data_IF_964951857993
#
_entry.id   IF_964951857993
#
_cell.length_a   1.000
_cell.length_b   1.000
_cell.length_c   1.000
_cell.angle_alpha   90.00
_cell.angle_beta   90.00
_cell.angle_gamma   90.00
#
_symmetry.space_group_name_H-M   'P 1'
#
loop_
_entity.id
_entity.type
_entity.pdbx_description
1 polymer ?
#
# COMPACT_ATOMS: atom_id res chain seq x y z
N UNK A 1 6.55 4.71 -15.11
CA UNK A 1 5.84 4.63 -13.42
C UNK A 1 5.06 3.13 -13.90
N UNK A 2 5.37 2.03 -12.88
CA UNK A 2 4.27 0.87 -13.17
C UNK A 2 3.27 1.44 -11.65
N UNK A 3 1.60 1.30 -12.01
CA UNK A 3 0.75 0.95 -11.00
C UNK A 3 0.64 -0.26 -10.51
N UNK A 4 0.57 -0.61 -9.13
CA UNK A 4 0.22 -1.53 -8.38
C UNK A 4 -0.90 -1.03 -7.09
N UNK A 5 -1.38 -2.24 -6.84
CA UNK A 5 -2.47 -2.50 -5.55
C UNK A 5 -1.34 -3.24 -4.53
N UNK A 6 -1.87 -2.96 -3.36
CA UNK A 6 -0.41 -3.39 -2.22
C UNK A 6 -1.96 -3.58 -1.17
N UNK A 7 -1.67 -4.89 -0.78
CA UNK A 7 -2.82 -5.94 0.05
C UNK A 7 -1.43 -6.00 1.64
N UNK A 8 -2.37 -5.40 2.49
CA UNK A 8 -1.51 -6.01 4.04
C UNK A 8 -2.81 -6.91 4.77
N UNK A 9 -2.27 -7.88 5.21
CA UNK A 9 -3.17 -8.32 6.13
C UNK A 9 -2.21 -8.81 7.79
N UNK A 10 -3.11 -8.45 8.68
CA UNK A 10 -2.66 -8.37 9.97
C UNK A 10 -3.58 -9.27 11.15
N UNK A 11 -3.20 -9.72 12.36
CA UNK A 11 -4.45 -9.90 13.17
C UNK A 11 -4.28 -9.01 14.05
N UNK A 12 -5.64 -9.12 15.15
CA UNK A 12 -6.12 -7.94 15.68
C UNK A 12 -4.88 -7.54 16.74
N UNK A 13 -4.32 -8.37 17.48
CA UNK A 13 -3.08 -8.50 17.55
C UNK A 13 -2.26 -7.52 17.73
N UNK A 14 -1.50 -7.23 16.01
CA UNK A 14 -0.87 -7.21 15.48
C UNK A 14 -1.06 -5.37 15.02
N UNK A 15 -2.50 -5.05 15.00
CA UNK A 15 -3.08 -3.68 14.52
C UNK A 15 -2.41 -2.27 15.37
N UNK A 16 -1.91 -1.70 14.39
CA UNK A 16 -1.45 -0.59 14.39
C UNK A 16 -2.56 0.78 14.84
N UNK A 17 -3.26 0.45 14.14
CA UNK A 17 -4.31 1.91 14.63
C UNK A 17 -4.79 1.53 15.97
N UNK A 18 -4.68 0.38 16.76
CA UNK A 18 -5.32 0.13 18.04
C UNK A 18 -4.29 0.85 19.21
N UNK A 19 -2.70 0.55 18.76
CA UNK A 19 -1.33 0.64 19.52
C UNK A 19 -1.12 2.67 18.67
N UNK A 20 -1.50 3.79 20.18
CA UNK A 20 -0.85 4.69 20.17
C UNK A 20 0.41 5.08 20.07
N UNK A 21 1.41 4.28 19.79
CA UNK A 21 2.67 4.13 19.49
C UNK A 21 2.79 3.99 18.33
N UNK A 22 2.27 3.47 17.68
CA UNK A 22 2.12 2.93 15.95
C UNK A 22 1.56 3.59 15.26
N UNK A 23 0.34 3.88 15.86
CA UNK A 23 -0.79 4.54 14.85
C UNK A 23 0.05 5.94 14.04
N UNK A 24 0.86 6.91 14.65
CA UNK A 24 1.60 8.09 14.28
C UNK A 24 2.48 7.91 12.23
N UNK A 25 2.97 6.57 13.41
CA UNK A 25 4.11 5.86 12.41
C UNK A 25 3.19 4.82 10.69
N UNK A 26 2.12 4.30 11.33
CA UNK A 26 1.61 4.43 10.07
C UNK A 26 1.08 5.68 9.19
N UNK A 27 0.40 6.86 9.55
CA UNK A 27 -0.03 7.89 9.07
C UNK A 27 1.32 8.30 8.28
N UNK A 28 2.59 8.33 9.02
CA UNK A 28 3.74 8.59 8.43
C UNK A 28 4.24 8.16 6.72
N UNK A 29 3.94 6.42 7.43
CA UNK A 29 4.44 6.04 6.21
C UNK A 29 3.47 6.12 4.78
N UNK A 30 2.29 6.24 5.23
CA UNK A 30 1.04 6.50 4.32
C UNK A 30 1.11 7.79 3.93
N UNK A 31 1.96 8.78 3.57
CA UNK A 31 2.02 10.31 3.63
C UNK A 31 2.35 10.03 2.30
N UNK A 32 1.98 11.37 1.08
CA UNK A 32 2.25 11.62 -0.06
C UNK A 32 3.71 11.57 0.20
N UNK A 33 4.12 12.32 1.11
CA UNK A 33 5.68 13.27 1.48
C UNK A 33 6.73 12.09 1.50
N UNK A 34 6.30 11.19 2.29
CA UNK A 34 6.86 9.76 2.83
C UNK A 34 7.09 9.11 1.20
N UNK A 35 6.23 8.56 0.26
CA UNK A 35 5.82 8.27 -0.64
C UNK A 35 6.62 8.55 -1.75
N UNK A 36 6.72 10.02 -1.86
CA UNK A 36 7.91 10.90 -2.86
C UNK A 36 9.27 10.68 -2.33
N UNK A 37 9.67 10.54 -1.31
CA UNK A 37 10.93 10.39 -0.49
C UNK A 37 11.73 9.06 -1.44
N UNK A 38 10.77 7.74 -1.73
CA UNK A 38 11.09 6.49 -1.80
C UNK A 38 10.86 6.63 -3.52
N UNK A 39 10.73 7.99 -3.93
CA UNK A 39 10.31 7.66 -5.60
C UNK A 39 9.29 7.73 -6.09
N UNK A 40 8.15 7.56 -5.20
CA UNK A 40 6.76 6.61 -5.29
C UNK A 40 5.96 7.62 -5.31
N UNK A 41 4.95 7.53 -6.16
CA UNK A 41 3.45 8.55 -6.00
C UNK A 41 2.51 7.71 -5.23
N UNK A 42 2.28 7.78 -3.94
CA UNK A 42 0.85 6.98 -3.36
C UNK A 42 -0.73 7.63 -3.71
N UNK A 43 -1.55 7.40 -4.29
CA UNK A 43 -2.34 7.20 -5.12
C UNK A 43 -3.90 7.46 -4.11
N UNK A 44 -4.17 6.88 -3.13
CA UNK A 44 -4.78 6.09 -2.07
C UNK A 44 -4.86 4.96 -0.90
N UNK A 45 -5.00 5.15 -0.23
CA UNK A 45 -5.01 3.96 0.33
C UNK A 45 -6.37 3.47 1.84
N UNK A 46 -6.89 2.42 2.01
CA UNK A 46 -8.40 2.28 2.41
C UNK A 46 -8.33 1.06 3.57
N UNK A 47 -8.67 0.85 4.66
CA UNK A 47 -8.66 -0.25 5.46
C UNK A 47 -10.52 -1.39 5.01
N UNK A 48 -10.69 -2.51 4.72
CA UNK A 48 -11.65 -2.55 4.88
C UNK A 48 -12.49 -2.78 6.35
N UNK A 49 -13.70 -1.85 6.15
CA UNK A 49 -13.99 -1.46 7.56
C UNK A 49 -14.79 -2.79 8.50
N UNK A 50 -13.48 -2.98 9.57
CA UNK A 50 -14.44 -4.16 10.65
C UNK A 50 -13.36 -5.31 10.61
N UNK A 51 -12.31 -5.17 9.34
CA UNK A 51 -11.22 -5.94 8.92
C UNK A 51 -9.92 -5.60 9.01
N UNK A 52 -8.71 -6.12 9.35
CA UNK A 52 -7.45 -6.09 9.88
C UNK A 52 -6.34 -5.69 8.31
N UNK A 53 -7.47 -5.38 7.21
CA UNK A 53 -7.31 -5.50 5.73
C UNK A 53 -6.76 -4.45 4.90
N UNK A 54 -5.55 -3.74 4.74
CA UNK A 54 -5.23 -2.41 3.99
C UNK A 54 -4.96 -3.07 2.51
N UNK A 55 -5.53 -1.70 2.02
CA UNK A 55 -5.50 -1.76 0.75
C UNK A 55 -4.31 -0.27 0.19
N UNK A 56 -3.54 -0.65 -0.33
CA UNK A 56 -2.51 0.78 -1.03
C UNK A 56 -2.63 0.62 -2.41
N UNK A 57 -2.82 1.91 -3.18
CA UNK A 57 -2.65 2.38 -4.56
C UNK A 57 -1.52 3.55 -4.71
N UNK A 58 -0.44 2.57 -5.72
CA UNK A 58 0.41 3.50 -5.40
C UNK A 58 1.40 2.76 -6.47
N UNK A 59 1.74 4.53 -7.07
CA UNK A 59 2.98 4.30 -8.60
C UNK A 59 4.31 4.20 -8.38
N UNK A 60 5.28 3.16 -8.74
CA UNK A 60 6.60 3.40 -8.69
C UNK A 60 7.04 2.55 -10.05
N UNK A 61 8.76 2.39 -10.14
CA UNK A 61 9.53 1.93 -11.33
C UNK A 61 9.53 0.55 -11.26
N UNK A 62 9.15 0.04 -9.93
CA UNK A 62 8.62 -1.67 -9.95
C UNK A 62 8.69 -1.86 -8.43
N UNK A 63 8.21 -3.05 -8.68
CA UNK A 63 7.42 -3.87 -7.56
C UNK A 63 8.55 -3.64 -5.96
N UNK A 64 9.81 -4.26 -6.54
CA UNK A 64 10.81 -4.19 -5.48
C UNK A 64 10.92 -2.33 -4.35
N UNK A 65 10.73 -1.38 -5.75
CA UNK A 65 10.52 -0.50 -4.88
C UNK A 65 9.75 0.21 -3.96
N UNK A 66 8.33 -0.74 -4.16
CA UNK A 66 6.99 -0.76 -3.45
C UNK A 66 7.31 -1.59 -2.02
N UNK A 67 7.75 -2.71 -2.11
CA UNK A 67 7.87 -3.97 -1.13
C UNK A 67 8.79 -3.00 -0.32
N UNK A 68 9.97 -2.32 -0.65
CA UNK A 68 10.84 -1.45 0.34
C UNK A 68 9.85 -0.29 1.31
N UNK A 69 9.18 0.75 -0.06
CA UNK A 69 8.47 1.41 0.87
C UNK A 69 7.15 0.72 1.82
N UNK A 70 7.08 -0.17 1.77
CA UNK A 70 5.73 -1.06 2.81
C UNK A 70 6.24 -2.10 3.86
N UNK A 71 7.84 -1.86 3.60
CA UNK A 71 8.20 -3.09 4.70
C UNK A 71 7.96 -3.22 5.78
N UNK A 72 7.10 -2.32 6.28
CA UNK A 72 7.17 -2.27 7.98
C UNK A 72 6.09 -3.35 8.27
N UNK A 73 4.67 -2.87 7.04
CA UNK A 73 3.55 -4.35 7.11
C UNK A 73 4.27 -5.33 6.97
N UNK A 74 4.87 -5.82 6.13
CA UNK A 74 5.56 -7.33 6.09
C UNK A 74 6.40 -7.56 7.87
N UNK A 75 6.29 -7.15 7.99
CA UNK A 75 7.14 -7.59 9.57
C UNK A 75 5.82 -7.90 10.29
N UNK A 76 4.37 -7.44 10.34
CA UNK A 76 3.72 -7.42 11.05
C UNK A 76 2.05 -8.07 10.60
N UNK A 77 2.43 -8.72 9.34
CA UNK A 77 1.75 -9.44 8.78
C UNK A 77 2.05 -9.86 7.18
N UNK A 78 0.73 -10.29 6.58
CA UNK A 78 1.47 -10.86 5.21
C UNK A 78 1.38 -9.32 4.09
N UNK A 79 1.92 -9.08 3.29
CA UNK A 79 2.00 -8.24 2.04
C UNK A 79 2.31 -8.46 0.69
N UNK A 80 1.18 -8.39 -0.29
CA UNK A 80 1.31 -8.60 -1.23
C UNK A 80 1.31 -7.60 -1.94
N UNK A 81 1.97 -7.64 -3.40
CA UNK A 81 1.95 -6.37 -4.44
C UNK A 81 1.92 -6.70 -5.74
N UNK A 82 0.76 -6.23 -6.16
CA UNK A 82 -0.22 -6.68 -7.52
C UNK A 82 0.28 -5.26 -8.83
N UNK A 83 0.41 -5.95 -9.61
CA UNK A 83 1.07 -5.03 -10.36
C UNK A 83 -0.62 -4.71 -11.22
N UNK A 84 -0.88 -3.62 -11.55
CA UNK A 84 -2.08 -2.94 -11.93
C UNK A 84 -2.31 -1.84 -13.11
N UNK A 85 -3.30 -1.83 -13.38
CA UNK A 85 -3.47 -0.85 -14.84
C UNK A 85 -4.87 -0.38 -14.37
N UNK A 86 -4.33 1.35 -14.65
CA UNK A 86 -5.96 1.89 -14.51
C UNK A 86 -6.97 1.36 -15.38
N UNK A 87 -8.15 1.58 -15.14
CA UNK A 87 -9.35 1.17 -16.00
C UNK A 87 -9.09 2.44 -17.24
N UNK A 88 -8.19 3.12 -17.22
CA UNK A 88 -8.66 3.74 -18.51
C UNK A 88 -7.21 2.87 -19.79
N UNK A 89 -6.80 2.27 -18.99
CA UNK A 89 -5.43 2.14 -19.92
C UNK A 89 -6.28 0.43 -20.04
N UNK A 90 -6.96 -0.02 -19.36
CA UNK A 90 -8.08 -1.56 -19.68
C UNK A 90 -8.86 -1.16 -20.60
N UNK A 91 -9.03 -0.10 -20.37
CA UNK A 91 -10.47 0.28 -21.59
C UNK A 91 -9.57 -0.09 -22.72
N UNK A 92 -8.72 1.34 -23.17
CA UNK A 92 -7.71 1.65 -24.01
C UNK A 92 -7.21 0.31 -25.04
N UNK A 93 -7.09 -0.85 -24.02
CA UNK A 93 -6.12 -2.24 -24.75
C UNK A 93 -7.73 -2.95 -25.03
N UNK A 94 -8.62 -2.87 -24.42
CA UNK A 94 -9.85 -3.95 -24.74
C UNK A 94 -9.68 -5.37 -24.43
N UNK A 95 -8.62 -5.29 -22.85
CA UNK A 95 -9.01 -6.28 -22.08
C UNK A 95 -8.22 -6.36 -20.40
N UNK A 96 -8.36 -6.94 -19.66
CA UNK A 96 -7.95 -6.77 -18.21
C UNK A 96 -6.50 -7.70 -18.44
#
# INVERSE_FOLDING_TARGET
MALFVAEHRHTAEHCPAGNPQMAPFLLQILSPENAAKAGLTLHGDAVARGQHHLYVIVEGPNEAAVRQYLGAFAQTGTLDVIPASSCEEVVGRGAC
#
